data_IF_464579516562
#
_entry.id   IF_464579516562
#
_cell.length_a   1.000
_cell.length_b   1.000
_cell.length_c   1.000
_cell.angle_alpha   90.00
_cell.angle_beta   90.00
_cell.angle_gamma   90.00
#
_symmetry.space_group_name_H-M   'P 1'
#
loop_
_entity.id
_entity.type
_entity.pdbx_description
1 polymer ?
#
# COMPACT_ATOMS: atom_id res chain seq x y z
N UNK A 1 -32.58 -18.75 15.71
CA UNK A 1 -31.03 -19.38 15.72
C UNK A 1 -30.53 -18.46 16.40
N UNK A 2 -29.89 -18.96 17.82
CA UNK A 2 -28.81 -18.16 18.40
C UNK A 2 -27.32 -18.26 17.56
N UNK A 3 -26.74 -17.46 16.86
CA UNK A 3 -25.68 -17.21 16.01
C UNK A 3 -24.52 -17.69 16.91
N UNK A 4 -24.35 -18.29 16.26
CA UNK A 4 -22.72 -18.83 15.98
C UNK A 4 -22.22 -17.67 15.55
N UNK A 5 -20.92 -17.55 16.53
CA UNK A 5 -20.13 -16.67 16.33
C UNK A 5 -19.26 -16.39 15.19
N UNK A 6 -19.68 -15.19 14.21
CA UNK A 6 -19.15 -15.44 12.50
C UNK A 6 -17.56 -15.04 12.59
N UNK A 7 -16.81 -16.32 12.11
CA UNK A 7 -15.27 -16.59 12.06
C UNK A 7 -15.13 -15.99 10.88
N UNK A 8 -14.31 -14.96 10.72
CA UNK A 8 -14.35 -14.25 9.02
C UNK A 8 -12.42 -14.31 8.82
N UNK A 9 -12.27 -15.37 7.35
CA UNK A 9 -10.57 -15.02 7.11
C UNK A 9 -10.43 -14.22 6.13
N UNK A 10 -9.68 -13.21 6.02
CA UNK A 10 -9.39 -12.28 4.98
C UNK A 10 -8.10 -12.59 4.49
N UNK A 11 -7.93 -13.01 3.05
CA UNK A 11 -7.16 -13.52 2.46
C UNK A 11 -6.56 -12.19 1.36
N UNK A 12 -5.38 -11.17 1.91
CA UNK A 12 -4.64 -10.52 1.22
C UNK A 12 -3.13 -10.43 1.41
N UNK A 13 -2.65 -11.46 1.33
CA UNK A 13 -0.79 -11.68 1.48
C UNK A 13 -0.39 -10.14 1.19
N UNK A 14 -0.28 -9.78 0.21
CA UNK A 14 0.87 -8.94 -0.81
C UNK A 14 0.50 -8.29 -2.08
N UNK A 15 0.94 -7.12 -1.98
CA UNK A 15 2.08 -6.61 -1.87
C UNK A 15 1.46 -5.04 -0.61
N UNK A 16 2.63 -4.35 -0.19
CA UNK A 16 2.11 -2.92 0.71
C UNK A 16 1.12 -2.92 -0.02
N UNK A 17 0.72 -1.85 -0.99
CA UNK A 17 -0.57 -1.19 -1.82
C UNK A 17 -1.17 -2.15 -1.75
N UNK A 18 -1.27 -3.20 -1.98
CA UNK A 18 -2.94 -4.27 -1.94
C UNK A 18 -3.17 -4.25 -0.35
N UNK A 19 -2.37 -4.78 0.12
CA UNK A 19 -2.91 -4.82 1.93
C UNK A 19 -3.33 -3.43 2.38
N UNK A 20 -2.75 -2.35 1.85
CA UNK A 20 -3.43 -0.60 2.09
C UNK A 20 -4.95 -0.81 1.45
N UNK A 21 -4.85 -1.25 0.36
CA UNK A 21 -6.36 -1.11 -0.59
C UNK A 21 -7.10 -1.99 -0.18
N UNK A 22 -7.09 -3.14 0.92
CA UNK A 22 -8.14 -3.94 1.32
C UNK A 22 -9.07 -3.38 3.03
N UNK A 23 -8.11 -2.56 3.27
CA UNK A 23 -8.53 -2.20 5.21
C UNK A 23 -9.94 -1.71 4.37
N UNK A 24 -10.56 -0.86 4.06
CA UNK A 24 -12.00 -0.30 3.68
C UNK A 24 -12.77 -1.35 3.34
N UNK A 25 -12.59 -2.27 2.50
CA UNK A 25 -13.16 -3.52 2.92
C UNK A 25 -13.58 -4.21 4.27
N UNK A 26 -12.32 -4.94 4.89
CA UNK A 26 -12.23 -4.95 6.15
C UNK A 26 -13.07 -3.94 7.53
N UNK A 27 -12.97 -2.80 7.28
CA UNK A 27 -13.72 -2.29 7.79
C UNK A 27 -15.07 -1.97 7.83
N UNK A 28 -15.80 -2.45 6.69
CA UNK A 28 -16.94 -2.62 5.69
C UNK A 28 -17.77 -3.97 6.12
N UNK A 29 -16.91 -4.94 6.53
CA UNK A 29 -17.21 -6.40 7.03
C UNK A 29 -17.18 -6.23 8.48
N UNK A 30 -16.71 -5.43 9.01
CA UNK A 30 -16.60 -5.41 10.59
C UNK A 30 -17.57 -4.61 11.10
N UNK A 31 -18.24 -3.25 10.24
CA UNK A 31 -19.15 -2.58 10.28
C UNK A 31 -20.23 -3.80 10.03
N UNK A 32 -20.57 -4.26 9.38
CA UNK A 32 -21.17 -5.03 8.99
C UNK A 32 -22.04 -6.41 9.56
N UNK A 33 -20.91 -6.70 10.65
CA UNK A 33 -20.95 -7.79 11.45
C UNK A 33 -20.07 -7.45 12.83
N UNK A 34 -20.53 -6.42 13.50
CA UNK A 34 -20.00 -5.61 14.72
C UNK A 34 -19.22 -7.33 15.80
N UNK A 35 -19.70 -8.54 16.07
CA UNK A 35 -19.68 -9.51 16.61
C UNK A 35 -18.79 -10.42 16.21
N UNK A 36 -18.43 -10.47 14.78
CA UNK A 36 -17.07 -10.73 13.94
C UNK A 36 -16.36 -10.89 14.25
N UNK A 37 -15.21 -11.95 14.25
CA UNK A 37 -13.85 -12.09 14.94
C UNK A 37 -13.39 -12.20 13.39
N UNK A 38 -12.52 -11.29 13.01
CA UNK A 38 -11.69 -10.93 12.00
C UNK A 38 -10.18 -11.15 12.03
N UNK A 39 -9.74 -12.35 11.33
CA UNK A 39 -8.53 -12.84 11.30
C UNK A 39 -7.89 -12.09 10.07
N UNK A 40 -6.74 -12.33 9.84
CA UNK A 40 -6.04 -11.88 7.97
C UNK A 40 -4.89 -12.71 7.87
N UNK A 41 -4.87 -13.10 6.49
CA UNK A 41 -3.25 -13.81 6.39
C UNK A 41 -3.32 -12.79 5.17
N UNK A 42 -1.96 -12.57 5.53
CA UNK A 42 -0.62 -11.23 4.95
C UNK A 42 0.64 -11.73 5.49
N UNK A 43 1.56 -11.55 4.87
CA UNK A 43 2.68 -11.39 5.03
C UNK A 43 3.51 -11.15 5.71
N UNK A 44 4.37 -12.05 6.50
CA UNK A 44 4.99 -11.48 7.95
C UNK A 44 5.43 -10.14 7.55
N UNK A 45 6.02 -9.76 6.74
CA UNK A 45 6.74 -7.99 6.75
C UNK A 45 5.57 -7.14 6.85
N UNK A 46 4.07 -7.42 6.71
CA UNK A 46 3.21 -6.72 6.84
C UNK A 46 2.20 -7.13 7.91
N UNK A 47 2.32 -8.38 8.80
CA UNK A 47 1.80 -8.00 9.52
C UNK A 47 1.33 -7.62 11.17
N UNK A 48 2.23 -6.27 11.19
CA UNK A 48 2.53 -4.85 12.27
C UNK A 48 1.31 -4.28 12.13
N UNK A 49 1.25 -3.76 10.37
CA UNK A 49 0.77 -3.21 10.14
C UNK A 49 -0.73 -3.46 9.46
N UNK A 50 -0.73 -5.01 9.31
CA UNK A 50 -3.08 -4.97 9.51
C UNK A 50 -2.54 -5.05 11.21
N UNK A 51 -2.16 -5.42 12.49
CA UNK A 51 -2.22 -5.12 13.48
C UNK A 51 -2.92 -3.76 13.84
N UNK A 52 -2.14 -2.72 13.43
CA UNK A 52 -2.89 -1.66 13.06
C UNK A 52 -4.44 -1.15 13.08
N UNK A 53 -4.79 -2.37 12.15
CA UNK A 53 -6.20 -2.12 12.01
C UNK A 53 -6.97 -2.46 13.50
N UNK A 54 -7.68 -1.66 14.09
CA UNK A 54 -8.89 -2.40 15.18
C UNK A 54 -9.98 -2.82 14.63
N UNK A 55 -10.11 -3.55 13.64
CA UNK A 55 -11.00 -4.01 13.18
C UNK A 55 -11.19 -5.69 13.15
N UNK A 56 -9.50 -6.10 12.95
CA UNK A 56 -8.64 -6.82 12.98
C UNK A 56 -8.04 -7.66 13.77
N UNK A 57 -8.97 -8.61 14.35
CA UNK A 57 -8.50 -9.52 15.75
C UNK A 57 -6.88 -10.47 15.58
N UNK A 58 -6.87 -10.86 14.41
CA UNK A 58 -5.62 -11.90 14.76
C UNK A 58 -4.55 -11.42 13.04
N UNK A 59 -4.12 -10.83 13.12
CA UNK A 59 -3.25 -10.69 11.65
C UNK A 59 -1.65 -11.92 11.86
N UNK A 60 -2.25 -13.36 10.70
CA UNK A 60 -1.84 -14.36 10.47
C UNK A 60 -0.86 -14.40 9.68
N UNK A 61 0.44 -14.15 9.88
CA UNK A 61 1.78 -14.31 9.45
C UNK A 61 1.94 -15.36 8.05
N UNK A 62 2.35 -15.06 6.89
CA UNK A 62 2.46 -15.71 6.01
C UNK A 62 3.49 -15.93 5.11
N UNK A 63 4.54 -17.13 5.82
CA UNK A 63 5.68 -16.49 5.63
C UNK A 63 6.64 -17.14 4.52
N UNK A 64 6.33 -16.50 3.11
CA UNK A 64 5.89 -16.63 1.97
C UNK A 64 7.50 -17.07 1.30
N UNK A 65 8.59 -16.66 1.75
CA UNK A 65 9.99 -16.72 1.37
C UNK A 65 10.54 -17.74 2.27
N UNK A 66 10.27 -17.79 3.43
CA UNK A 66 10.80 -19.21 4.67
C UNK A 66 10.48 -19.97 3.53
N UNK A 67 8.92 -20.31 3.42
CA UNK A 67 8.60 -21.37 3.09
C UNK A 67 8.94 -22.07 1.66
N UNK A 68 9.55 -21.00 0.92
CA UNK A 68 10.09 -21.55 -0.81
C UNK A 68 10.81 -22.56 -0.41
N UNK A 69 11.57 -22.79 1.20
CA UNK A 69 12.47 -24.20 1.14
C UNK A 69 11.57 -25.58 1.38
N UNK A 70 11.87 -26.85 0.74
CA UNK A 70 11.34 -28.17 1.06
C UNK A 70 11.33 -28.57 2.20
N UNK A 71 12.30 -27.89 3.10
CA UNK A 71 12.62 -28.40 4.80
C UNK A 71 11.77 -27.80 5.32
N UNK A 72 10.80 -26.61 4.77
CA UNK A 72 9.98 -25.83 5.95
C UNK A 72 8.02 -26.49 5.79
N UNK A 73 8.10 -27.54 4.88
CA UNK A 73 6.82 -28.19 4.78
C UNK A 73 5.80 -28.45 5.59
N UNK A 74 6.88 -28.35 7.02
CA UNK A 74 5.93 -29.36 7.94
C UNK A 74 5.87 -27.89 8.73
N UNK A 75 6.21 -26.69 8.52
CA UNK A 75 5.33 -25.35 8.83
C UNK A 75 4.33 -24.82 8.28
N UNK A 76 4.65 -25.46 6.91
CA UNK A 76 3.05 -25.01 6.32
C UNK A 76 2.12 -26.06 6.48
N UNK A 77 2.43 -26.95 6.87
CA UNK A 77 1.45 -27.97 7.18
C UNK A 77 0.56 -27.36 8.50
N UNK A 78 1.81 -27.12 9.71
CA UNK A 78 1.37 -26.10 10.88
C UNK A 78 0.04 -25.11 10.93
N UNK A 79 0.82 -24.60 9.75
CA UNK A 79 -0.36 -23.04 9.21
C UNK A 79 -1.85 -23.56 9.13
N UNK A 80 -1.97 -24.39 8.06
CA UNK A 80 -2.84 -25.07 7.26
C UNK A 80 -3.84 -25.72 8.36
N UNK A 81 -2.85 -26.32 9.45
CA UNK A 81 -3.99 -26.95 10.75
C UNK A 81 -4.48 -25.54 11.53
N UNK A 82 -3.38 -24.74 11.51
CA UNK A 82 -4.12 -23.48 12.51
C UNK A 82 -5.18 -22.63 12.16
N UNK A 83 -5.23 -22.69 10.44
CA UNK A 83 -6.05 -22.31 9.79
C UNK A 83 -7.31 -23.13 10.11
N UNK A 84 -7.33 -24.56 10.07
CA UNK A 84 -8.56 -25.28 10.30
C UNK A 84 -9.22 -25.43 11.74
N UNK A 85 -8.38 -25.30 12.59
CA UNK A 85 -8.73 -25.00 13.91
C UNK A 85 -8.87 -23.91 14.24
N UNK A 86 -9.20 -22.86 14.02
CA UNK A 86 -9.86 -21.36 14.07
C UNK A 86 -11.73 -21.39 13.44
N UNK A 87 -11.51 -22.85 12.68
CA UNK A 87 -13.36 -22.74 12.48
C UNK A 87 -13.75 -21.52 12.02
N UNK A 88 -13.23 -21.03 10.18
CA UNK A 88 -13.84 -20.03 9.72
C UNK A 88 -15.12 -20.19 9.21
N UNK A 89 -16.30 -19.47 9.11
CA UNK A 89 -17.29 -19.81 9.00
C UNK A 89 -17.42 -19.10 7.21
N UNK A 90 -16.62 -18.10 7.45
CA UNK A 90 -16.46 -17.61 5.45
C UNK A 90 -15.00 -17.08 5.34
N UNK A 91 -14.77 -17.28 4.10
CA UNK A 91 -12.97 -16.81 3.62
C UNK A 91 -13.25 -16.23 2.59
N UNK A 92 -13.11 -14.97 2.38
CA UNK A 92 -12.79 -13.72 1.82
C UNK A 92 -11.62 -13.70 0.82
N UNK A 93 -11.71 -13.88 -0.14
CA UNK A 93 -9.90 -13.85 -0.92
C UNK A 93 -10.28 -12.56 -2.01
N UNK A 94 -9.42 -11.41 -1.09
CA UNK A 94 -9.11 -10.51 -1.79
C UNK A 94 -8.02 -9.97 -3.02
N UNK A 95 -6.93 -11.12 -2.51
CA UNK A 95 -6.26 -11.00 -4.08
C UNK A 95 -6.09 -11.69 -5.34
N UNK A 96 -6.90 -12.90 -5.24
CA UNK A 96 -7.29 -13.27 -5.94
C UNK A 96 -6.22 -13.94 -7.38
N UNK A 97 -5.17 -14.95 -6.03
CA UNK A 97 -4.19 -15.74 -7.15
C UNK A 97 -4.39 -16.57 -6.46
N UNK A 98 -3.79 -18.09 -7.41
CA UNK A 98 -4.21 -19.05 -7.43
C UNK A 98 -3.98 -19.57 -5.60
N UNK A 99 -2.19 -18.50 -5.01
CA UNK A 99 -1.97 -19.29 -3.57
C UNK A 99 -2.91 -18.50 -2.78
N UNK A 100 -3.80 -17.55 -2.95
CA UNK A 100 -4.72 -17.04 -1.78
C UNK A 100 -5.90 -17.88 -2.24
N UNK A 101 -6.28 -18.13 -3.27
CA UNK A 101 -7.68 -19.14 -3.35
C UNK A 101 -6.81 -20.46 -2.56
N UNK A 102 -6.03 -21.24 -2.57
CA UNK A 102 -5.43 -22.24 -2.09
C UNK A 102 -5.50 -21.84 -0.23
N UNK A 103 -5.37 -20.81 -0.28
CA UNK A 103 -5.16 -20.49 1.21
C UNK A 103 -6.37 -20.37 1.81
N UNK A 104 -7.97 -20.06 0.58
CA UNK A 104 -9.15 -19.90 1.15
C UNK A 104 -9.82 -20.86 1.47
N UNK A 105 -9.07 -22.20 0.07
CA UNK A 105 -9.82 -23.29 -0.15
C UNK A 105 -9.37 -24.58 1.58
N UNK A 106 -8.09 -24.12 1.73
CA UNK A 106 -7.38 -24.90 2.74
C UNK A 106 -7.79 -24.50 4.61
N UNK A 107 -8.33 -23.33 4.31
CA UNK A 107 -8.85 -22.90 5.81
C UNK A 107 -9.52 -24.02 6.47
N UNK A 108 -10.61 -24.52 5.77
CA UNK A 108 -11.78 -25.48 5.80
C UNK A 108 -12.75 -24.54 5.54
N UNK A 109 -13.00 -23.14 5.80
CA UNK A 109 -13.99 -22.37 5.46
C UNK A 109 -15.46 -23.02 4.75
N UNK A 110 -16.89 -23.25 5.44
CA UNK A 110 -17.79 -23.84 4.09
C UNK A 110 -17.93 -22.63 3.16
N UNK A 111 -17.95 -21.35 3.49
CA UNK A 111 -18.13 -20.10 2.32
C UNK A 111 -16.26 -19.61 2.13
N UNK A 112 -16.53 -19.62 1.22
CA UNK A 112 -15.51 -19.00 0.26
C UNK A 112 -15.56 -18.25 -1.18
N UNK A 113 -15.15 -16.50 -0.84
CA UNK A 113 -16.06 -15.66 -1.45
C UNK A 113 -14.37 -15.04 -1.73
N UNK A 114 -14.83 -14.69 -3.54
CA UNK A 114 -13.72 -14.04 -4.28
C UNK A 114 -14.10 -13.79 -5.74
N UNK A 115 -13.08 -13.09 -6.33
CA UNK A 115 -13.20 -12.79 -7.58
C UNK A 115 -13.81 -13.64 -8.51
N UNK A 116 -14.58 -13.29 -9.64
CA UNK A 116 -14.86 -14.18 -10.89
C UNK A 116 -13.62 -14.69 -11.27
N UNK A 117 -13.10 -13.06 -11.79
CA UNK A 117 -11.88 -12.98 -12.61
C UNK A 117 -10.78 -13.16 -12.61
N UNK A 118 -10.71 -13.92 -11.06
CA UNK A 118 -9.34 -14.23 -10.42
C UNK A 118 -8.54 -15.19 -10.98
N UNK A 119 -7.13 -14.86 -11.24
CA UNK A 119 -5.94 -15.44 -11.83
C UNK A 119 -5.90 -16.64 -11.62
N UNK A 120 -4.65 -17.01 -12.55
CA UNK A 120 -4.34 -18.64 -12.22
C UNK A 120 -5.23 -19.53 -11.78
N UNK A 121 -6.24 -19.51 -12.04
CA UNK A 121 -7.58 -20.73 -11.44
C UNK A 121 -8.01 -20.48 -10.13
N UNK A 122 -7.45 -19.69 -9.80
CA UNK A 122 -8.04 -19.09 -8.28
C UNK A 122 -9.61 -19.56 -8.10
N UNK A 123 -10.23 -18.48 -9.32
CA UNK A 123 -11.57 -19.08 -8.82
C UNK A 123 -12.11 -20.32 -9.09
N UNK A 124 -11.09 -21.51 -8.98
CA UNK A 124 -11.90 -23.32 -8.61
C UNK A 124 -11.74 -23.23 -7.46
N UNK A 125 -11.13 -22.12 -6.67
CA UNK A 125 -11.02 -22.51 -4.79
C UNK A 125 -12.54 -21.62 -4.43
N UNK A 126 -13.09 -20.75 -5.19
CA UNK A 126 -14.23 -20.31 -4.19
C UNK A 126 -15.21 -21.12 -4.29
N UNK A 127 -16.54 -20.99 -3.49
CA UNK A 127 -17.83 -21.48 -3.68
C UNK A 127 -18.77 -20.48 -4.32
N UNK A 128 -18.11 -18.84 -4.23
CA UNK A 128 -19.02 -17.82 -4.50
C UNK A 128 -18.20 -16.68 -5.60
N UNK A 129 -18.27 -16.61 -6.40
CA UNK A 129 -17.76 -15.41 -7.03
C UNK A 129 -18.16 -14.16 -7.42
N UNK A 130 -17.84 -13.47 -7.38
CA UNK A 130 -18.16 -12.22 -7.26
C UNK A 130 -17.67 -11.38 -8.52
N UNK A 131 -18.79 -11.21 -9.75
CA UNK A 131 -17.99 -10.22 -10.72
C UNK A 131 -18.29 -9.01 -10.94
N UNK A 132 -17.24 -8.39 -10.56
CA UNK A 132 -17.09 -7.11 -10.92
C UNK A 132 -17.45 -6.27 -12.21
N UNK A 133 -17.90 -5.09 -12.45
CA UNK A 133 -18.42 -4.54 -13.26
C UNK A 133 -17.21 -3.68 -13.47
N UNK A 134 -17.13 -3.46 -15.05
CA UNK A 134 -16.01 -2.90 -15.77
C UNK A 134 -15.82 -1.52 -15.65
N UNK A 135 -16.82 -0.76 -15.09
CA UNK A 135 -16.36 0.63 -14.39
C UNK A 135 -15.78 0.47 -13.10
N UNK A 136 -16.26 -0.43 -12.11
CA UNK A 136 -15.31 -0.69 -10.84
C UNK A 136 -13.79 -1.04 -11.17
N UNK A 137 -12.72 -0.11 -11.72
CA UNK A 137 -11.45 -0.07 -12.13
C UNK A 137 -10.85 0.30 -10.71
N UNK A 138 -10.24 1.04 -9.90
CA UNK A 138 -10.09 1.25 -8.65
C UNK A 138 -10.07 0.02 -7.87
N UNK A 139 -8.65 -0.37 -7.16
CA UNK A 139 -8.51 -1.73 -6.53
C UNK A 139 -8.83 -1.35 -5.13
N UNK A 140 -9.43 -0.34 -4.60
CA UNK A 140 -10.18 -0.05 -3.42
C UNK A 140 -11.55 -0.36 -3.83
N UNK A 141 -12.28 0.35 -4.83
CA UNK A 141 -13.32 0.29 -5.31
C UNK A 141 -14.04 -1.24 -5.43
N UNK A 142 -13.03 -2.22 -6.22
CA UNK A 142 -12.69 -3.55 -6.44
C UNK A 142 -13.16 -4.23 -5.33
N UNK A 143 -12.47 -4.33 -3.97
CA UNK A 143 -12.08 -4.91 -2.64
C UNK A 143 -13.55 -4.76 -2.20
N UNK A 144 -13.67 -3.11 -1.91
CA UNK A 144 -15.23 -3.01 -1.76
C UNK A 144 -16.64 -3.25 -2.47
N UNK A 145 -16.57 -3.71 -3.51
CA UNK A 145 -17.36 -4.36 -4.40
C UNK A 145 -17.95 -5.44 -4.06
N UNK A 146 -16.61 -6.45 -4.06
CA UNK A 146 -16.58 -7.88 -3.41
C UNK A 146 -17.41 -8.16 -2.50
N UNK A 147 -16.95 -6.94 -1.07
CA UNK A 147 -17.87 -7.47 0.00
C UNK A 147 -19.09 -6.97 0.04
N UNK A 148 -19.40 -6.30 -0.45
CA UNK A 148 -20.59 -5.15 -0.86
C UNK A 148 -21.72 -6.50 -1.36
N UNK A 149 -21.04 -6.76 -2.48
CA UNK A 149 -22.20 -7.87 -3.02
C UNK A 149 -22.63 -9.26 -2.54
N UNK A 150 -21.44 -9.78 -1.71
CA UNK A 150 -21.28 -10.68 -1.14
C UNK A 150 -21.92 -10.92 -0.30
N UNK A 151 -21.98 -9.90 0.91
CA UNK A 151 -22.28 -9.87 2.09
C UNK A 151 -24.12 -8.63 1.96
N UNK A 152 -24.51 -8.47 0.64
CA UNK A 152 -25.88 -7.61 0.56
C UNK A 152 -25.58 -6.27 1.52
N UNK A 153 -24.35 -5.16 1.32
CA UNK A 153 -24.67 -4.41 2.05
C UNK A 153 -24.73 -3.11 0.80
N UNK A 154 -25.92 -2.67 0.93
CA UNK A 154 -26.25 -1.57 -0.11
C UNK A 154 -25.47 -0.61 0.30
N UNK A 155 -25.35 0.22 0.99
CA UNK A 155 -24.38 1.74 0.97
C UNK A 155 -22.83 1.12 1.99
N UNK A 156 -22.20 2.15 1.54
CA UNK A 156 -20.83 2.09 2.15
C UNK A 156 -20.26 3.09 1.73
N UNK A 157 -19.74 4.05 2.84
CA UNK A 157 -18.79 5.21 3.19
C UNK A 157 -16.97 4.30 3.00
N UNK A 158 -16.28 4.31 1.86
CA UNK A 158 -14.69 4.47 1.88
C UNK A 158 -14.23 4.59 3.31
N UNK A 159 -13.69 4.26 4.51
CA UNK A 159 -13.50 4.48 5.30
C UNK A 159 -11.92 3.91 5.56
N UNK A 160 -10.98 4.62 5.79
CA UNK A 160 -9.69 3.79 6.54
C UNK A 160 -9.62 3.71 8.12
N UNK A 161 -9.15 2.47 8.71
CA UNK A 161 -9.27 2.24 9.63
C UNK A 161 -7.59 2.00 10.21
N UNK A 162 -6.80 2.90 10.93
CA UNK A 162 -5.45 2.96 11.25
C UNK A 162 -4.61 3.22 12.16
N UNK A 163 -5.10 2.78 13.12
CA UNK A 163 -4.30 3.14 14.50
C UNK A 163 -3.40 3.51 14.73
N UNK A 164 -2.67 4.76 15.19
CA UNK A 164 -1.16 4.76 15.68
C UNK A 164 -0.12 3.81 16.49
N UNK A 165 0.50 3.41 16.55
CA UNK A 165 1.26 2.58 17.28
C UNK A 165 2.68 3.59 18.49
N UNK A 166 1.91 3.67 19.25
CA UNK A 166 2.60 4.43 20.43
C UNK A 166 4.37 4.45 20.30
N UNK A 167 4.91 3.50 20.32
CA UNK A 167 6.42 3.33 20.15
C UNK A 167 6.82 3.74 19.02
N UNK A 168 5.93 3.74 17.61
CA UNK A 168 6.64 4.04 16.53
C UNK A 168 6.23 5.25 16.46
N UNK A 169 5.35 6.12 17.15
CA UNK A 169 4.85 7.39 17.06
C UNK A 169 6.03 8.17 18.03
N UNK A 170 6.84 7.84 18.88
CA UNK A 170 8.16 7.93 19.98
C UNK A 170 9.14 7.58 18.59
N UNK A 171 9.05 6.70 18.08
CA UNK A 171 10.40 6.44 16.72
C UNK A 171 10.38 7.53 16.13
N UNK A 172 9.06 8.11 15.44
CA UNK A 172 9.27 8.96 14.45
C UNK A 172 9.17 10.42 15.17
N UNK A 173 8.83 10.73 16.28
CA UNK A 173 9.75 12.17 16.51
C UNK A 173 11.11 11.89 17.00
N UNK A 174 11.80 11.30 17.57
CA UNK A 174 13.05 10.88 17.78
C UNK A 174 14.02 10.86 16.83
N UNK A 175 13.30 10.58 15.30
CA UNK A 175 13.90 10.86 14.26
C UNK A 175 13.79 12.13 13.64
N UNK A 176 12.80 12.84 13.95
CA UNK A 176 12.53 14.45 13.14
C UNK A 176 13.35 14.69 14.29
N UNK A 177 13.56 14.96 15.78
CA UNK A 177 14.30 15.51 16.20
C UNK A 177 15.83 15.53 16.40
N UNK A 178 16.79 14.29 16.07
CA UNK A 178 17.97 13.67 15.71
C UNK A 178 18.06 14.29 14.87
N UNK A 179 17.05 14.75 13.49
CA UNK A 179 17.43 14.87 11.82
C UNK A 179 17.23 16.87 12.21
N UNK A 180 17.11 17.12 13.13
CA UNK A 180 16.16 18.64 13.08
C UNK A 180 15.22 19.42 12.24
N UNK A 181 14.27 18.33 11.72
CA UNK A 181 13.43 18.15 11.02
C UNK A 181 11.74 18.35 11.22
N UNK A 182 12.04 18.84 13.24
CA UNK A 182 10.58 18.79 14.00
C UNK A 182 10.63 20.53 13.78
N UNK A 183 9.21 21.01 13.56
CA UNK A 183 8.85 22.42 13.69
C UNK A 183 8.89 23.30 12.31
N UNK A 184 9.50 22.05 11.57
CA UNK A 184 9.67 22.80 9.93
C UNK A 184 8.28 22.44 9.15
N UNK A 185 7.86 24.12 8.73
CA UNK A 185 6.02 23.41 7.75
C UNK A 185 6.59 24.51 6.63
N UNK A 186 6.25 23.60 5.30
CA UNK A 186 5.48 22.40 5.61
C UNK A 186 7.18 21.74 5.64
N UNK A 187 6.37 20.82 6.09
CA UNK A 187 7.28 19.31 5.94
C UNK A 187 7.21 18.36 5.01
N UNK A 188 8.19 17.79 4.05
CA UNK A 188 7.98 17.14 2.69
C UNK A 188 8.34 16.41 2.29
N UNK A 189 7.37 15.34 2.46
CA UNK A 189 8.11 13.91 2.12
C UNK A 189 8.28 13.42 0.88
N UNK A 190 9.76 12.98 0.24
CA UNK A 190 10.03 12.38 -0.85
C UNK A 190 10.07 10.70 -0.71
N UNK A 191 9.29 10.26 -1.51
CA UNK A 191 9.59 8.63 -1.90
C UNK A 191 9.96 8.30 -3.31
N UNK A 192 11.80 8.40 -3.71
CA UNK A 192 12.19 8.34 -5.02
C UNK A 192 12.44 7.54 -5.24
N UNK A 193 12.17 6.04 -4.53
CA UNK A 193 12.70 4.93 -5.17
C UNK A 193 10.75 3.99 -5.32
N UNK A 194 10.92 3.16 -6.58
CA UNK A 194 9.90 2.18 -6.75
C UNK A 194 10.55 1.04 -7.42
N UNK A 195 9.78 0.00 -6.78
CA UNK A 195 9.85 -1.32 -6.60
C UNK A 195 10.47 -1.99 -8.30
N UNK A 196 9.93 -1.23 -9.27
CA UNK A 196 9.94 -1.15 -10.92
C UNK A 196 10.82 -0.28 -11.26
N UNK A 197 11.76 -0.06 -12.03
CA UNK A 197 12.80 1.15 -12.59
C UNK A 197 12.15 1.41 -12.90
N UNK A 198 11.21 1.18 -13.97
CA UNK A 198 10.56 1.75 -15.00
C UNK A 198 9.67 2.97 -14.61
N UNK A 199 9.32 2.34 -13.38
CA UNK A 199 8.46 3.50 -11.96
C UNK A 199 9.18 4.71 -11.69
N UNK A 200 10.59 4.46 -11.84
CA UNK A 200 10.95 5.38 -11.09
C UNK A 200 11.42 6.73 -11.87
N UNK A 201 10.64 8.12 -11.25
CA UNK A 201 11.28 9.31 -12.04
C UNK A 201 12.80 9.78 -11.85
N UNK A 202 13.22 9.48 -12.49
CA UNK A 202 14.86 10.44 -12.60
C UNK A 202 15.30 11.65 -11.63
N UNK A 203 16.25 11.15 -10.83
CA UNK A 203 16.70 11.43 -9.29
C UNK A 203 16.75 13.52 -9.62
N UNK A 204 17.48 13.46 -10.74
CA UNK A 204 17.33 14.83 -11.14
C UNK A 204 16.30 15.78 -10.93
N UNK A 205 15.37 15.15 -11.38
CA UNK A 205 14.52 15.71 -11.53
C UNK A 205 13.17 16.13 -9.77
N UNK A 206 13.54 14.66 -9.10
CA UNK A 206 13.24 15.54 -7.51
C UNK A 206 14.48 16.85 -6.92
N UNK A 207 15.29 16.66 -7.60
CA UNK A 207 16.66 17.55 -6.83
C UNK A 207 15.68 18.99 -7.57
N UNK A 208 15.26 18.62 -8.72
CA UNK A 208 14.79 20.12 -9.12
C UNK A 208 13.62 20.72 -8.45
N UNK A 209 12.40 19.77 -8.47
CA UNK A 209 11.73 19.98 -7.45
C UNK A 209 11.91 21.07 -6.39
N UNK A 210 12.71 19.83 -5.49
CA UNK A 210 13.65 20.29 -4.40
C UNK A 210 13.66 21.75 -4.41
N UNK A 211 14.68 21.81 -5.01
CA UNK A 211 15.38 23.24 -5.37
C UNK A 211 13.95 24.67 -5.40
N UNK A 212 13.28 24.47 -6.04
CA UNK A 212 12.26 24.87 -6.99
C UNK A 212 11.35 25.35 -5.85
N UNK A 213 10.95 24.61 -4.61
CA UNK A 213 10.11 24.06 -3.85
C UNK A 213 10.39 25.30 -2.55
N UNK A 214 11.97 24.89 -2.21
CA UNK A 214 12.72 25.55 -1.54
C UNK A 214 13.15 27.27 -1.56
N UNK A 215 13.07 27.73 -3.06
CA UNK A 215 13.26 29.03 -3.16
C UNK A 215 12.12 29.62 -3.17
N UNK A 216 10.75 28.72 -3.19
CA UNK A 216 9.53 29.68 -2.99
C UNK A 216 8.41 29.58 -1.78
N UNK A 217 9.42 28.55 -1.04
CA UNK A 217 8.93 28.25 0.51
C UNK A 217 9.59 28.49 1.89
N UNK A 218 9.72 29.62 2.55
CA UNK A 218 10.38 29.29 3.48
C UNK A 218 10.29 28.54 4.74
N UNK A 219 11.24 28.19 5.28
CA UNK A 219 11.31 26.83 6.04
C UNK A 219 10.33 25.65 6.01
N UNK A 220 10.59 25.38 4.54
CA UNK A 220 9.98 24.14 4.08
C UNK A 220 11.34 22.80 4.34
N UNK A 221 11.35 22.06 4.91
CA UNK A 221 12.43 20.73 4.85
C UNK A 221 11.71 19.91 4.63
N UNK A 222 12.56 18.49 3.48
CA UNK A 222 12.50 17.69 3.32
C UNK A 222 13.31 16.71 3.75
N UNK A 223 12.72 15.46 3.62
CA UNK A 223 13.13 13.88 4.20
C UNK A 223 12.87 12.76 3.27
N UNK A 224 13.96 12.24 3.05
CA UNK A 224 13.69 10.83 2.00
C UNK A 224 13.21 9.84 2.68
N UNK A 225 12.07 9.04 2.23
CA UNK A 225 11.57 8.12 2.20
C UNK A 225 12.28 6.42 1.60
N UNK A 226 12.46 5.80 2.17
CA UNK A 226 12.56 4.66 1.31
C UNK A 226 13.68 3.29 2.17
N UNK A 227 13.54 2.00 2.05
CA UNK A 227 14.61 1.29 2.86
C UNK A 227 15.99 1.35 2.03
N UNK A 228 16.66 0.66 3.27
CA UNK A 228 18.20 0.86 2.72
C UNK A 228 18.27 0.06 2.33
N UNK A 229 18.06 -0.85 0.99
CA UNK A 229 18.16 -0.97 -0.24
C UNK A 229 18.14 0.33 -1.37
N UNK A 230 17.41 0.76 -1.38
CA UNK A 230 16.94 2.09 -2.25
C UNK A 230 17.88 3.37 -1.65
N UNK A 231 18.56 3.16 -1.28
CA UNK A 231 19.52 4.11 -0.18
C UNK A 231 20.18 4.87 -1.64
N UNK A 232 20.74 4.12 -2.20
CA UNK A 232 21.36 5.15 -3.48
C UNK A 232 20.91 6.27 -4.53
N UNK A 233 19.40 5.14 -4.37
CA UNK A 233 18.18 6.39 -5.36
C UNK A 233 18.27 7.97 -4.45
N UNK A 234 18.48 7.88 -3.28
CA UNK A 234 18.40 8.98 -1.90
C UNK A 234 19.79 9.86 -2.52
N UNK A 235 20.63 9.03 -2.28
CA UNK A 235 22.05 9.97 -2.51
C UNK A 235 21.91 10.93 -4.17
N UNK A 236 21.81 9.71 -5.22
CA UNK A 236 21.04 10.39 -5.93
C UNK A 236 20.63 11.80 -6.35
N UNK A 237 19.84 11.66 -5.62
CA UNK A 237 18.56 12.73 -5.91
C UNK A 237 19.49 14.17 -4.27
N UNK A 238 19.96 13.57 -3.38
CA UNK A 238 21.16 14.54 -2.91
C UNK A 238 22.15 15.02 -3.93
N UNK A 239 22.61 14.15 -4.42
CA UNK A 239 23.94 14.74 -5.44
C UNK A 239 23.39 15.70 -6.62
N UNK A 240 21.87 15.54 -6.71
CA UNK A 240 21.67 16.35 -7.94
C UNK A 240 21.06 17.93 -7.57
N UNK A 241 20.84 17.48 -6.32
CA UNK A 241 19.72 19.27 -5.39
C UNK A 241 21.05 20.45 -4.84
N UNK A 242 22.10 20.65 -5.15
CA UNK A 242 22.72 22.11 -4.79
C UNK A 242 22.49 22.23 -3.17
N UNK A 243 22.05 23.51 -3.08
CA UNK A 243 21.90 23.74 -1.71
C UNK A 243 21.02 23.34 -0.81
N UNK A 244 20.15 22.82 -1.91
CA UNK A 244 18.49 22.51 -1.35
C UNK A 244 18.58 20.91 -0.97
N UNK A 245 19.39 20.52 0.30
CA UNK A 245 19.65 19.19 0.62
C UNK A 245 18.79 18.50 1.08
N UNK A 246 17.76 17.49 1.28
CA UNK A 246 16.81 16.67 1.69
C UNK A 246 17.55 15.71 2.90
N UNK A 247 17.02 15.51 3.94
CA UNK A 247 17.36 14.94 4.88
C UNK A 247 17.63 13.60 4.64
N UNK A 248 17.93 12.29 4.65
CA UNK A 248 18.00 10.93 4.29
C UNK A 248 17.80 10.04 5.29
N UNK A 249 16.16 9.95 5.42
CA UNK A 249 15.93 8.72 6.66
C UNK A 249 15.58 7.45 6.04
N UNK A 250 16.07 7.09 4.82
CA UNK A 250 16.30 5.95 4.13
C UNK A 250 16.98 4.52 5.17
N UNK A 251 16.13 3.48 5.25
CA UNK A 251 16.86 2.47 6.11
C UNK A 251 16.65 3.03 7.67
N UNK A 252 16.71 4.03 8.65
CA UNK A 252 15.88 4.33 9.42
C UNK A 252 15.03 4.39 9.98
N UNK A 253 14.02 3.48 9.50
CA UNK A 253 12.96 3.73 9.68
C UNK A 253 11.86 2.16 9.59
N UNK A 254 11.28 1.39 10.06
CA UNK A 254 10.73 0.22 9.90
C UNK A 254 9.13 0.78 9.06
N UNK A 255 8.39 -0.02 9.22
CA UNK A 255 7.39 -0.21 8.15
C UNK A 255 6.27 1.10 8.81
N UNK A 256 6.08 0.88 10.79
CA UNK A 256 5.31 1.15 11.72
C UNK A 256 5.90 2.65 11.59
N UNK A 257 7.17 2.93 12.30
CA UNK A 257 7.45 4.38 12.08
C UNK A 257 7.73 4.92 10.55
N UNK A 258 7.45 4.57 9.58
CA UNK A 258 7.20 5.67 8.63
C UNK A 258 5.66 5.94 8.27
N UNK A 259 4.79 4.52 8.27
CA UNK A 259 3.35 5.19 9.02
C UNK A 259 3.57 6.66 9.97
N UNK A 260 3.92 6.58 10.17
CA UNK A 260 4.04 7.98 11.84
C UNK A 260 4.54 9.09 11.35
N UNK A 261 5.79 8.60 10.44
CA UNK A 261 6.17 9.80 9.84
C UNK A 261 5.45 10.72 9.04
N UNK A 262 4.76 9.52 7.67
CA UNK A 262 3.96 9.96 7.05
C UNK A 262 2.62 11.04 7.67
N UNK A 263 2.26 10.16 8.80
CA UNK A 263 1.20 11.37 9.50
C UNK A 263 1.52 12.29 9.84
N UNK A 264 2.83 13.16 10.01
CA UNK A 264 3.34 14.09 10.19
C UNK A 264 3.67 14.78 8.96
N UNK A 265 3.51 14.29 7.86
CA UNK A 265 3.75 15.08 6.26
C UNK A 265 3.21 15.56 5.86
N UNK A 266 3.36 17.36 5.73
CA UNK A 266 2.42 17.59 4.96
C UNK A 266 2.03 17.40 4.11
N UNK A 267 3.04 17.41 2.70
CA UNK A 267 2.97 16.72 1.37
C UNK A 267 4.22 15.82 0.96
N UNK A 268 3.14 14.39 0.24
CA UNK A 268 4.48 13.69 -0.38
C UNK A 268 4.13 13.45 -1.68
N UNK A 269 5.86 13.69 -1.74
CA UNK A 269 6.43 13.37 -3.28
C UNK A 269 6.55 12.18 -3.66
N UNK A 270 6.36 11.42 -4.62
CA UNK A 270 6.38 10.07 -4.84
C UNK A 270 6.31 9.38 -6.29
N UNK A 271 6.80 8.36 -6.41
CA UNK A 271 6.38 7.50 -7.41
C UNK A 271 5.46 6.79 -7.00
N UNK A 272 4.75 5.97 -8.06
CA UNK A 272 4.01 4.78 -7.93
C UNK A 272 4.36 3.47 -6.91
N UNK A 273 4.25 3.61 -5.34
CA UNK A 273 5.22 2.62 -4.68
C UNK A 273 4.41 2.28 -3.55
N UNK A 274 4.77 1.85 -2.48
CA UNK A 274 4.47 1.85 -1.49
C UNK A 274 3.31 2.78 -0.55
N UNK A 275 4.94 3.60 -0.38
CA UNK A 275 4.87 4.93 0.74
C UNK A 275 3.62 5.89 0.20
N UNK A 276 2.87 5.86 -1.13
CA UNK A 276 2.06 6.62 -1.57
C UNK A 276 0.36 6.38 -1.63
N UNK A 277 0.36 4.67 -0.98
CA UNK A 277 -0.75 3.99 -0.46
C UNK A 277 -0.94 4.69 0.50
N UNK A 278 0.46 3.94 1.33
CA UNK A 278 0.49 4.56 2.81
C UNK A 278 -0.43 6.03 3.17
N UNK A 279 0.20 6.58 2.69
CA UNK A 279 -0.03 8.40 2.77
C UNK A 279 -1.32 8.50 2.52
N UNK A 280 -1.85 8.04 1.36
CA UNK A 280 -3.35 8.02 1.03
C UNK A 280 -4.13 7.47 2.12
N UNK A 281 -3.97 6.57 2.73
CA UNK A 281 -4.77 6.22 3.85
C UNK A 281 -5.01 6.33 5.27
N UNK A 282 -3.15 7.17 5.74
CA UNK A 282 -3.38 8.31 6.60
C UNK A 282 -3.99 9.49 6.47
N UNK A 283 -4.38 9.90 4.85
CA UNK A 283 -4.40 11.23 5.07
C UNK A 283 -3.61 12.09 4.60
N UNK A 284 -2.42 11.97 4.27
CA UNK A 284 -1.47 12.97 3.91
C UNK A 284 -1.61 13.25 2.40
N UNK A 285 -1.83 14.31 2.01
CA UNK A 285 -1.76 14.75 0.69
C UNK A 285 -0.57 14.26 -0.15
N UNK A 286 -0.92 14.07 -1.07
CA UNK A 286 0.22 13.03 -1.96
C UNK A 286 0.10 13.83 -3.59
N UNK A 287 1.54 14.07 -3.88
CA UNK A 287 1.62 13.89 -5.36
C UNK A 287 2.16 13.24 -6.23
N UNK A 288 1.28 12.34 -6.84
CA UNK A 288 2.14 10.95 -7.31
C UNK A 288 1.98 11.18 -9.02
N UNK A 289 3.51 10.33 -8.96
CA UNK A 289 4.45 10.30 -10.27
C UNK A 289 4.28 8.52 -10.87
N UNK A 290 3.42 8.93 -12.06
CA UNK A 290 2.95 7.92 -12.91
C UNK A 290 3.90 7.75 -14.28
N UNK A 291 4.38 6.70 -14.46
CA UNK A 291 4.53 6.42 -16.12
C UNK A 291 4.22 5.34 -16.56
N UNK A 292 4.29 3.73 -16.57
CA UNK A 292 3.89 2.62 -17.00
C UNK A 292 2.62 2.06 -16.77
N UNK A 293 2.03 2.86 -15.64
CA UNK A 293 1.03 2.10 -14.97
C UNK A 293 -0.35 3.05 -15.02
N UNK A 294 -1.69 2.08 -14.78
CA UNK A 294 -2.38 3.47 -14.66
C UNK A 294 -3.01 3.70 -13.25
N UNK A 295 -3.20 4.91 -13.06
CA UNK A 295 -3.38 5.48 -11.40
C UNK A 295 -4.93 5.39 -11.84
N UNK A 296 -5.65 5.00 -12.50
CA UNK A 296 -7.25 4.85 -12.50
C UNK A 296 -7.23 3.27 -12.18
N UNK A 297 -6.24 2.56 -11.78
CA UNK A 297 -6.64 1.10 -11.02
C UNK A 297 -5.69 1.24 -9.64
N UNK A 298 -5.02 1.72 -9.12
CA UNK A 298 -4.03 2.37 -7.91
C UNK A 298 -3.09 3.43 -7.94
N UNK A 299 -3.73 4.59 -8.02
CA UNK A 299 -3.37 5.98 -7.58
C UNK A 299 -3.62 6.28 -6.39
N UNK A 300 -3.32 7.08 -5.62
CA UNK A 300 -4.05 7.10 -4.19
C UNK A 300 -5.08 7.45 -4.15
N UNK A 301 -6.13 6.43 -3.49
CA UNK A 301 -6.91 6.80 -3.11
C UNK A 301 -7.35 7.75 -2.08
N UNK A 302 -8.83 8.89 -2.92
CA UNK A 302 -9.57 9.78 -1.63
C UNK A 302 -8.99 10.95 -2.34
N UNK A 303 -9.89 12.02 -2.05
CA UNK A 303 -9.19 13.61 -2.58
C UNK A 303 -8.45 13.97 -1.73
N UNK A 304 -7.47 15.27 -2.54
CA UNK A 304 -6.66 16.03 -1.82
C UNK A 304 -5.25 15.62 -2.89
N UNK A 305 -5.24 14.19 -3.52
CA UNK A 305 -4.01 14.49 -4.20
C UNK A 305 -3.46 14.65 -5.56
N UNK A 306 -3.19 14.96 -6.12
CA UNK A 306 -2.14 15.04 -7.40
C UNK A 306 -1.99 14.34 -7.88
N UNK A 307 -2.05 13.65 -9.38
CA UNK A 307 -1.42 12.74 -10.10
C UNK A 307 -1.00 13.50 -11.36
N UNK A 308 0.48 13.11 -11.43
CA UNK A 308 0.91 13.41 -12.89
C UNK A 308 1.36 12.19 -13.45
N UNK A 309 0.79 11.70 -14.78
CA UNK A 309 0.56 10.87 -15.81
C UNK A 309 1.93 10.77 -16.82
N UNK A 310 2.54 10.39 -16.66
CA UNK A 310 3.70 10.74 -17.76
C UNK A 310 3.38 10.17 -19.37
N UNK A 311 3.77 10.65 -20.22
CA UNK A 311 3.25 10.36 -21.51
C UNK A 311 4.40 9.43 -22.25
N UNK A 312 3.71 8.15 -22.90
CA UNK A 312 4.52 7.47 -23.67
C UNK A 312 3.31 6.82 -24.87
N UNK A 313 3.97 6.82 -26.23
CA UNK A 313 2.70 5.93 -27.45
C UNK A 313 2.33 4.86 -26.68
N UNK A 314 3.35 3.43 -25.76
CA UNK A 314 2.86 2.40 -25.33
C UNK A 314 2.72 2.22 -24.02
N UNK A 315 1.86 3.63 -23.45
CA UNK A 315 1.54 3.87 -21.96
C UNK A 315 0.10 3.69 -22.13
N UNK A 316 -0.35 3.12 -21.09
CA UNK A 316 -0.07 2.36 -19.72
C UNK A 316 0.95 1.12 -20.42
N UNK A 317 1.54 0.60 -20.25
CA UNK A 317 2.68 -0.95 -21.01
C UNK A 317 2.75 -1.84 -19.54
N UNK A 318 2.50 -1.51 -18.24
CA UNK A 318 2.73 -1.89 -17.51
C UNK A 318 4.07 -3.18 -17.26
N UNK A 319 5.16 -2.74 -17.86
CA UNK A 319 6.34 -3.49 -17.89
C UNK A 319 7.06 -2.94 -16.82
N UNK A 320 8.07 -3.96 -16.11
CA UNK A 320 8.69 -3.55 -14.74
C UNK A 320 9.67 -2.58 -15.23
N UNK A 321 10.55 -3.27 -16.95
CA UNK A 321 11.90 -2.41 -17.24
C UNK A 321 11.37 -1.71 -18.40
N UNK A 322 11.57 -0.64 -19.04
CA UNK A 322 11.38 -0.03 -20.24
C UNK A 322 12.32 -0.72 -21.23
N UNK A 323 11.78 -1.02 -22.09
CA UNK A 323 12.83 -1.92 -23.70
C UNK A 323 13.79 -0.47 -23.93
N UNK A 324 13.69 1.11 -23.77
CA UNK A 324 13.70 2.17 -24.10
C UNK A 324 14.89 2.64 -22.82
N UNK A 325 16.39 2.52 -23.45
CA UNK A 325 17.13 3.06 -22.38
C UNK A 325 16.87 4.01 -21.56
N UNK A 326 15.94 4.53 -21.80
CA UNK A 326 15.12 5.85 -21.11
C UNK A 326 14.03 5.91 -20.54
N UNK A 327 13.29 6.01 -19.92
CA UNK A 327 11.58 5.67 -20.14
C UNK A 327 11.18 7.05 -20.47
N UNK A 328 10.47 7.42 -21.54
CA UNK A 328 9.78 8.75 -22.01
C UNK A 328 8.90 9.30 -21.36
N UNK A 329 8.12 7.99 -21.00
CA UNK A 329 6.96 8.51 -20.37
C UNK A 329 7.67 9.17 -18.74
N UNK A 330 8.52 8.55 -17.69
CA UNK A 330 8.69 9.57 -16.74
C UNK A 330 9.48 10.65 -17.37
N UNK A 331 10.34 10.98 -17.92
CA UNK A 331 10.98 11.96 -17.88
C UNK A 331 9.67 13.22 -18.71
N UNK A 332 8.64 12.66 -19.25
CA UNK A 332 7.71 13.82 -19.99
C UNK A 332 6.97 14.52 -18.75
N UNK A 333 7.47 14.09 -17.89
CA UNK A 333 6.91 14.60 -16.28
C UNK A 333 7.06 15.90 -15.90
N UNK A 334 6.75 17.47 -16.25
CA UNK A 334 7.59 18.09 -15.49
C UNK A 334 7.72 18.52 -14.23
N UNK A 335 9.01 18.60 -13.96
CA UNK A 335 9.45 19.29 -12.92
C UNK A 335 8.89 20.58 -12.19
N UNK A 336 8.49 21.16 -13.26
CA UNK A 336 7.95 22.82 -12.36
C UNK A 336 6.40 22.50 -12.21
N UNK A 337 5.73 21.83 -13.18
CA UNK A 337 4.46 21.65 -12.54
C UNK A 337 4.27 20.80 -11.81
N UNK A 338 5.07 19.83 -11.25
CA UNK A 338 5.15 19.12 -10.13
C UNK A 338 5.54 19.86 -8.61
N UNK A 339 6.53 20.95 -9.28
CA UNK A 339 6.94 21.64 -7.74
C UNK A 339 5.87 22.57 -7.36
N UNK A 340 4.92 23.20 -8.50
CA UNK A 340 3.71 24.16 -8.31
C UNK A 340 2.34 23.33 -7.70
N UNK A 341 2.52 21.90 -7.38
CA UNK A 341 1.49 20.77 -7.24
C UNK A 341 1.68 20.51 -5.73
N UNK A 342 3.37 20.76 -5.52
CA UNK A 342 3.70 20.24 -3.91
C UNK A 342 3.60 21.65 -2.70
N UNK A 343 3.45 22.79 -3.69
CA UNK A 343 3.37 24.28 -3.06
C UNK A 343 1.76 24.40 -2.79
N UNK A 344 1.01 24.29 -3.46
CA UNK A 344 -0.45 24.21 -3.48
C UNK A 344 -1.12 22.98 -2.58
#
# INVERSE_FOLDING_TARGET
MRGSAVNILIVKPSSLGDVIHAFPAVRLLKARFPEATLSWVVNDTYADLVGLCPDVAHALAFRRHRWAQPRRWSEVIGFVRGLRAREFTVAVDLQGLLRSGLIARFSGAPRRVGFAAAREGAARCYTERVLTPANVRHAVDRNVFLVRSAFGIADATVAWSLRSAPDAQADAAALLGRHRLEGHRPLIGVAPAARWPSKTWPPEFFADVIGRVSAGLDGAAFWLCGSESERAVGEAVRAAGGDARPVSLMGESNLLTMVELLRRTDVLLTNDSGPMHVAAAVGTPTVALFGPTDPALTGPYGSGHRVFQGHCPHGPCFERTCPAATPGCQRSVSAAAVAAAVVE
#
